data_IF_276186005409
#
_entry.id   IF_276186005409
#
_cell.length_a   1.000
_cell.length_b   1.000
_cell.length_c   1.000
_cell.angle_alpha   90.00
_cell.angle_beta   90.00
_cell.angle_gamma   90.00
#
_symmetry.space_group_name_H-M   'P 1'
#
loop_
_entity.id
_entity.type
_entity.pdbx_description
1 polymer ?
#
# COMPACT_ATOMS: atom_id res chain seq x y z
N UNK A 1 0.36 -21.37 -14.55
CA UNK A 1 0.23 -19.68 -14.41
C UNK A 1 -0.38 -20.18 -12.83
N UNK A 2 -0.23 -18.51 -11.78
CA UNK A 2 -0.55 -19.07 -11.05
C UNK A 2 -1.40 -17.84 -10.28
N UNK A 3 -2.13 -17.62 -9.22
CA UNK A 3 -3.56 -16.76 -9.24
C UNK A 3 -2.87 -15.84 -7.61
N UNK A 4 -2.82 -15.09 -7.64
CA UNK A 4 -3.13 -14.38 -6.11
C UNK A 4 -4.09 -13.36 -6.28
N UNK A 5 -5.19 -13.32 -5.09
CA UNK A 5 -6.38 -12.86 -4.47
C UNK A 5 -6.60 -13.10 -3.25
N UNK A 6 -7.38 -12.67 -3.01
CA UNK A 6 -7.85 -12.02 -1.63
C UNK A 6 -9.39 -12.84 -1.25
N UNK A 7 -9.93 -13.47 -0.50
CA UNK A 7 -11.07 -14.01 -0.02
C UNK A 7 -10.85 -14.06 1.62
N UNK A 8 -12.57 -14.03 1.65
CA UNK A 8 -12.67 -13.51 3.47
C UNK A 8 -12.57 -15.00 3.81
N UNK A 9 -12.57 -15.04 4.75
CA UNK A 9 -12.28 -16.51 5.78
C UNK A 9 -13.26 -16.47 6.73
N UNK A 10 -14.20 -16.85 7.74
CA UNK A 10 -14.71 -16.94 8.80
C UNK A 10 -13.78 -17.01 10.04
N UNK A 11 -13.72 -16.13 10.85
CA UNK A 11 -12.20 -16.44 11.71
C UNK A 11 -13.24 -16.31 13.37
N UNK A 12 -14.75 -15.75 13.59
CA UNK A 12 -15.02 -16.03 14.52
C UNK A 12 -16.49 -16.28 14.68
N UNK A 13 -17.01 -17.40 15.37
CA UNK A 13 -18.04 -18.46 15.70
C UNK A 13 -19.59 -17.10 15.53
N UNK A 14 -20.19 -17.06 14.88
CA UNK A 14 -21.36 -16.19 15.00
C UNK A 14 -22.56 -16.17 16.02
N UNK A 15 -23.58 -15.67 16.31
CA UNK A 15 -24.62 -16.04 16.79
C UNK A 15 -25.28 -17.17 16.59
N UNK A 16 -25.64 -17.23 15.54
CA UNK A 16 -25.91 -18.25 14.93
C UNK A 16 -25.53 -19.65 15.13
N UNK A 17 -24.51 -19.57 14.96
CA UNK A 17 -23.40 -20.78 14.81
C UNK A 17 -23.37 -21.35 16.45
N UNK A 18 -23.32 -20.59 17.28
CA UNK A 18 -23.45 -20.53 18.82
C UNK A 18 -24.84 -21.23 18.99
N UNK A 19 -25.60 -20.83 18.31
CA UNK A 19 -27.50 -20.88 18.76
C UNK A 19 -28.20 -21.48 17.65
N UNK A 20 -28.06 -22.39 17.05
CA UNK A 20 -28.50 -22.94 15.33
C UNK A 20 -29.89 -23.28 15.90
N UNK A 21 -30.20 -23.16 16.73
CA UNK A 21 -32.08 -23.56 17.27
C UNK A 21 -32.36 -22.14 17.40
N UNK A 22 -31.91 -21.02 17.90
CA UNK A 22 -32.62 -19.59 17.32
C UNK A 22 -32.14 -19.01 16.48
N UNK A 23 -32.92 -19.34 15.43
CA UNK A 23 -32.71 -19.06 13.53
C UNK A 23 -33.01 -17.67 13.53
N UNK A 24 -34.25 -17.04 14.64
CA UNK A 24 -34.76 -15.87 13.88
C UNK A 24 -34.41 -14.66 15.13
N UNK A 25 -32.79 -15.27 15.90
CA UNK A 25 -32.26 -14.46 16.90
C UNK A 25 -31.50 -13.51 16.17
N UNK A 26 -31.40 -11.78 16.58
CA UNK A 26 -30.54 -10.78 15.89
C UNK A 26 -29.43 -10.38 16.52
N UNK A 27 -29.67 -10.73 17.95
CA UNK A 27 -28.08 -10.54 18.95
C UNK A 27 -26.97 -11.11 18.53
N UNK A 28 -26.44 -9.96 18.89
CA UNK A 28 -24.58 -10.20 18.77
C UNK A 28 -24.15 -10.58 19.84
N UNK A 29 -23.38 -11.61 19.90
CA UNK A 29 -22.43 -11.77 20.81
C UNK A 29 -20.92 -11.15 20.98
N UNK A 30 -20.92 -9.84 21.85
CA UNK A 30 -19.18 -9.39 21.65
C UNK A 30 -18.54 -10.07 23.07
N UNK A 31 -17.34 -11.04 22.92
CA UNK A 31 -16.74 -11.39 24.50
C UNK A 31 -15.21 -10.57 24.22
N UNK A 32 -14.77 -9.90 22.76
CA UNK A 32 -13.36 -9.77 22.75
C UNK A 32 -13.78 -7.96 21.85
N UNK A 33 -12.44 -7.60 21.71
CA UNK A 33 -12.03 -6.38 20.86
C UNK A 33 -11.86 -7.21 19.86
N UNK A 34 -11.33 -6.54 18.53
CA UNK A 34 -11.94 -5.80 18.06
C UNK A 34 -13.27 -6.28 17.25
N UNK A 35 -14.39 -6.17 17.46
CA UNK A 35 -15.57 -6.42 16.83
C UNK A 35 -16.39 -5.89 15.88
N UNK A 36 -15.68 -4.49 15.95
CA UNK A 36 -16.17 -4.15 14.48
C UNK A 36 -14.79 -2.88 14.02
N UNK A 37 -14.79 -2.52 12.82
CA UNK A 37 -14.35 -1.87 12.11
C UNK A 37 -15.12 -0.53 11.55
N UNK A 38 -15.38 0.73 12.50
CA UNK A 38 -16.28 1.52 12.26
C UNK A 38 -17.72 1.34 12.31
N UNK A 39 -18.06 0.87 11.51
CA UNK A 39 -20.03 0.36 11.33
C UNK A 39 -19.92 -0.75 10.64
N UNK A 40 -18.85 -1.53 10.52
CA UNK A 40 -18.59 -2.97 9.91
C UNK A 40 -18.69 -3.67 11.24
N UNK A 41 -19.17 -5.05 10.78
CA UNK A 41 -18.93 -6.43 11.87
C UNK A 41 -17.85 -7.16 11.90
N UNK A 42 -16.78 -7.49 12.26
CA UNK A 42 -15.77 -8.42 12.02
C UNK A 42 -16.25 -9.69 12.37
N UNK A 43 -16.62 -10.80 11.43
CA UNK A 43 -16.89 -11.51 11.71
C UNK A 43 -16.16 -12.72 10.66
N UNK A 44 -15.39 -11.63 9.76
CA UNK A 44 -14.73 -12.32 8.62
C UNK A 44 -13.83 -11.95 8.62
N UNK A 45 -12.03 -12.10 8.15
CA UNK A 45 -10.76 -11.78 7.57
C UNK A 45 -10.54 -11.97 6.66
N UNK A 46 -10.07 -10.87 6.04
CA UNK A 46 -9.67 -11.26 4.23
C UNK A 46 -8.44 -11.67 4.14
N UNK A 47 -7.92 -13.16 3.70
CA UNK A 47 -6.50 -13.87 3.78
C UNK A 47 -6.49 -14.00 2.14
N UNK A 48 -5.10 -13.82 2.05
CA UNK A 48 -4.33 -14.24 0.76
C UNK A 48 -4.38 -15.25 -0.05
N UNK A 49 -4.60 -15.49 -1.05
CA UNK A 49 -4.86 -16.93 -1.28
C UNK A 49 -4.06 -17.13 -2.49
N UNK A 50 -3.24 -18.75 -3.09
CA UNK A 50 -2.87 -18.57 -4.22
C UNK A 50 -3.47 -19.86 -4.50
N UNK A 51 -3.42 -20.01 -6.08
CA UNK A 51 -4.21 -20.84 -7.10
C UNK A 51 -3.26 -20.67 -8.33
N UNK A 52 -3.51 -22.36 -8.76
CA UNK A 52 -3.22 -22.83 -10.34
C UNK A 52 -4.16 -22.17 -10.89
N UNK A 53 -4.30 -21.61 -12.03
CA UNK A 53 -4.49 -21.11 -13.15
C UNK A 53 -4.02 -21.69 -14.51
N UNK A 54 -5.14 -22.42 -14.90
CA UNK A 54 -5.06 -23.03 -16.72
C UNK A 54 -5.31 -22.06 -17.59
N UNK A 55 -6.21 -21.20 -17.42
CA UNK A 55 -6.93 -20.44 -18.40
C UNK A 55 -8.77 -20.54 -18.23
N UNK A 56 -8.93 -21.71 -17.78
CA UNK A 56 -10.73 -21.90 -17.29
C UNK A 56 -11.15 -22.31 -16.43
N UNK A 57 -9.95 -22.23 -15.43
CA UNK A 57 -10.66 -22.62 -14.03
C UNK A 57 -9.24 -22.60 -13.00
N UNK A 58 -9.54 -22.54 -11.79
CA UNK A 58 -8.87 -22.42 -10.80
C UNK A 58 -8.06 -23.91 -10.03
N UNK A 59 -7.15 -24.39 -9.28
CA UNK A 59 -6.90 -25.65 -9.01
C UNK A 59 -5.62 -24.77 -7.50
N UNK A 60 -5.73 -26.15 -6.83
CA UNK A 60 -4.71 -26.09 -5.56
C UNK A 60 -4.74 -25.02 -4.96
N UNK A 61 -6.12 -24.73 -4.57
CA UNK A 61 -5.80 -23.57 -3.79
C UNK A 61 -5.69 -23.37 -2.33
N UNK A 62 -4.77 -22.49 -1.83
CA UNK A 62 -3.80 -22.51 -0.29
C UNK A 62 -4.14 -21.31 0.06
N UNK A 63 -4.63 -21.40 1.21
CA UNK A 63 -4.47 -19.57 1.96
C UNK A 63 -3.20 -19.81 2.67
N UNK A 64 -2.90 -19.02 2.85
CA UNK A 64 -1.58 -18.08 2.85
C UNK A 64 -1.43 -18.20 4.06
N UNK A 65 -2.73 -17.49 4.64
CA UNK A 65 -2.19 -17.41 6.08
C UNK A 65 -2.95 -18.70 7.15
N UNK A 66 -3.22 -19.65 6.23
CA UNK A 66 -3.96 -20.61 6.52
C UNK A 66 -5.21 -20.56 8.56
N UNK A 67 -5.39 -21.08 9.13
CA UNK A 67 -5.99 -20.99 10.38
C UNK A 67 -5.76 -20.13 10.78
N UNK A 68 -4.76 -18.67 10.61
CA UNK A 68 -4.33 -17.64 11.45
C UNK A 68 -5.65 -17.26 11.44
N UNK A 69 -6.10 -16.13 12.67
CA UNK A 69 -7.14 -15.32 12.66
C UNK A 69 -6.90 -13.74 12.38
N UNK A 70 -5.80 -13.32 11.81
CA UNK A 70 -5.26 -12.28 11.30
C UNK A 70 -5.24 -12.01 9.83
N UNK A 71 -6.01 -10.82 9.91
CA UNK A 71 -6.23 -10.21 8.06
C UNK A 71 -4.89 -9.51 7.56
N UNK A 72 -5.06 -9.92 6.04
CA UNK A 72 -4.39 -9.49 5.07
C UNK A 72 -5.20 -9.50 3.77
N UNK A 73 -5.27 -8.10 3.24
CA UNK A 73 -5.06 -6.87 3.56
C UNK A 73 -5.41 -6.68 5.04
N UNK A 74 -4.83 -5.37 5.40
CA UNK A 74 -5.30 -4.64 6.66
C UNK A 74 -6.24 -4.14 6.06
N UNK A 75 -7.42 -3.85 7.27
CA UNK A 75 -8.32 -3.27 7.29
C UNK A 75 -8.07 -1.82 7.86
N UNK A 76 -8.64 -0.25 8.14
CA UNK A 76 -9.92 -0.21 6.82
C UNK A 76 -9.34 -0.36 5.49
N UNK A 77 -8.33 0.03 4.86
CA UNK A 77 -7.32 0.55 4.01
C UNK A 77 -6.95 -0.38 2.40
N UNK A 78 -6.10 -1.15 3.47
CA UNK A 78 -5.51 -2.21 2.82
C UNK A 78 -6.44 -2.72 1.55
N UNK A 79 -5.78 -2.74 0.31
CA UNK A 79 -6.02 -3.59 -0.86
C UNK A 79 -4.81 -4.50 -1.30
N UNK A 80 -5.11 -4.46 -2.55
CA UNK A 80 -4.13 -5.47 -3.37
C UNK A 80 -2.66 -4.88 -3.28
N UNK A 81 -2.49 -3.99 -2.98
CA UNK A 81 -1.16 -2.74 -3.12
C UNK A 81 -0.03 -3.74 -1.38
N UNK A 82 -0.78 -3.87 -0.55
CA UNK A 82 -0.30 -5.03 0.75
C UNK A 82 -0.21 -6.65 0.20
N UNK A 83 0.29 -6.78 -1.05
CA UNK A 83 0.18 -8.10 -1.87
C UNK A 83 1.20 -8.19 -2.98
N UNK A 84 2.18 -8.61 -2.63
CA UNK A 84 3.33 -8.45 -3.88
C UNK A 84 4.30 -9.73 -3.90
N UNK A 85 3.94 -10.39 -5.43
CA UNK A 85 4.71 -11.33 -6.41
C UNK A 85 6.05 -11.35 -6.14
N UNK A 86 7.18 -12.03 -5.71
CA UNK A 86 8.48 -12.00 -6.45
C UNK A 86 8.83 -12.77 -7.97
N UNK A 87 9.59 -11.77 -8.33
CA UNK A 87 10.17 -12.38 -9.63
C UNK A 87 9.99 -13.58 -10.39
N UNK A 88 10.02 -15.01 -9.50
CA UNK A 88 10.18 -16.42 -9.64
C UNK A 88 8.65 -16.62 -9.41
N UNK A 89 7.74 -15.53 -8.85
CA UNK A 89 6.35 -16.65 -8.98
C UNK A 89 6.76 -17.69 -7.58
N UNK A 90 7.47 -18.06 -6.71
CA UNK A 90 7.52 -18.90 -6.00
C UNK A 90 7.27 -18.38 -4.20
N UNK A 91 7.11 -16.96 -4.19
CA UNK A 91 7.20 -16.17 -3.09
C UNK A 91 6.11 -15.36 -3.00
N UNK A 92 5.28 -14.91 -2.02
CA UNK A 92 4.26 -13.40 -1.46
C UNK A 92 4.79 -13.00 -0.32
N UNK A 93 5.06 -11.72 -0.50
CA UNK A 93 5.20 -10.84 0.48
C UNK A 93 4.38 -10.31 0.49
N UNK A 94 3.40 -9.93 1.71
CA UNK A 94 2.54 -9.39 2.05
C UNK A 94 2.46 -8.43 3.27
N UNK A 95 1.65 -7.47 3.38
CA UNK A 95 1.62 -6.90 5.08
C UNK A 95 0.55 -7.49 6.04
N UNK A 96 0.82 -7.83 7.32
CA UNK A 96 -0.42 -8.40 8.15
C UNK A 96 0.01 -7.60 9.49
N UNK A 97 -0.62 -7.18 10.76
CA UNK A 97 -0.75 -7.56 12.03
C UNK A 97 -1.29 -8.50 12.71
N UNK A 98 -0.19 -9.04 13.12
CA UNK A 98 -0.45 -10.24 14.04
C UNK A 98 -0.99 -10.08 14.97
N UNK A 99 -2.16 -9.23 15.23
CA UNK A 99 -2.39 -8.81 16.93
C UNK A 99 -4.03 -9.47 16.86
N UNK A 100 -4.34 -9.76 17.75
CA UNK A 100 -5.67 -10.37 18.23
C UNK A 100 -6.16 -9.20 19.80
N UNK A 101 -7.69 -9.14 19.34
CA UNK A 101 -7.90 -8.45 21.08
C UNK A 101 -7.99 -6.78 21.03
N UNK A 102 -7.58 -6.74 22.65
CA UNK A 102 -7.07 -5.39 22.76
C UNK A 102 -5.24 -4.62 22.39
N UNK A 103 -4.79 -5.62 21.76
CA UNK A 103 -3.60 -5.84 21.43
C UNK A 103 -3.91 -4.99 19.92
N UNK A 104 -4.52 -5.81 18.81
CA UNK A 104 -4.85 -5.35 18.12
C UNK A 104 -6.01 -3.27 17.54
N UNK A 105 -6.45 -3.11 18.95
CA UNK A 105 -7.25 -1.87 18.70
C UNK A 105 -6.36 -0.76 19.25
N UNK A 106 -5.09 -1.10 20.49
CA UNK A 106 -3.92 -0.15 20.90
C UNK A 106 -2.98 -0.07 19.70
N UNK A 107 -2.47 -0.73 18.69
CA UNK A 107 -1.07 -0.91 18.37
C UNK A 107 -1.48 -0.77 16.82
N UNK A 108 -0.63 0.25 16.39
CA UNK A 108 -0.51 0.18 14.60
C UNK A 108 0.63 -0.94 14.06
N UNK A 109 0.84 -1.40 14.99
CA UNK A 109 2.42 -1.76 14.31
C UNK A 109 1.97 -3.18 13.30
N UNK A 110 2.56 -3.52 12.54
CA UNK A 110 2.13 -4.49 11.09
C UNK A 110 3.33 -5.03 10.57
N UNK A 111 3.69 -5.76 10.29
CA UNK A 111 4.88 -6.36 9.78
C UNK A 111 4.29 -6.69 7.98
N UNK A 112 6.26 -6.84 7.11
CA UNK A 112 5.99 -7.40 6.11
C UNK A 112 6.59 -8.59 5.90
N UNK A 113 5.62 -10.03 5.84
CA UNK A 113 6.00 -11.57 5.82
C UNK A 113 5.81 -11.59 4.59
N UNK A 114 7.11 -12.89 4.32
CA UNK A 114 7.28 -13.58 2.98
C UNK A 114 6.68 -15.03 3.38
N UNK A 115 5.95 -15.00 2.73
CA UNK A 115 5.60 -16.64 2.11
C UNK A 115 6.14 -17.08 0.94
N UNK A 116 6.89 -18.61 1.34
CA UNK A 116 7.59 -19.72 0.32
C UNK A 116 6.46 -20.79 0.08
N UNK A 117 6.55 -20.49 -2.16
CA UNK A 117 5.10 -21.75 -2.25
C UNK A 117 5.64 -22.99 -1.99
N UNK A 118 6.74 -22.92 -2.05
CA UNK A 118 7.68 -24.50 -2.08
C UNK A 118 7.98 -24.89 -0.71
N UNK A 119 8.51 -24.32 0.35
CA UNK A 119 8.42 -24.50 1.50
C UNK A 119 7.26 -24.39 3.03
N UNK A 120 6.37 -23.99 2.19
CA UNK A 120 5.49 -23.39 2.85
C UNK A 120 5.64 -22.96 4.17
N UNK A 121 6.70 -21.99 4.12
CA UNK A 121 7.27 -21.24 5.88
C UNK A 121 6.73 -19.86 5.36
N UNK A 122 6.17 -19.02 6.37
CA UNK A 122 6.92 -17.91 6.21
C UNK A 122 7.56 -17.15 6.97
N UNK A 123 8.18 -16.02 6.91
CA UNK A 123 9.77 -15.19 7.63
C UNK A 123 8.74 -13.84 7.42
N UNK A 124 8.61 -13.46 8.96
CA UNK A 124 8.79 -12.04 9.15
C UNK A 124 9.68 -11.12 9.02
N UNK A 125 9.94 -10.46 8.30
CA UNK A 125 10.90 -9.54 7.48
C UNK A 125 11.81 -8.09 8.64
N UNK A 126 10.58 -7.24 9.05
CA UNK A 126 10.24 -6.28 9.49
C UNK A 126 10.31 -6.61 11.03
N UNK A 127 10.36 -7.63 11.85
CA UNK A 127 9.42 -7.78 13.38
C UNK A 127 10.44 -6.56 14.14
N UNK A 128 11.60 -6.07 14.24
CA UNK A 128 12.10 -5.39 14.88
C UNK A 128 11.71 -4.12 14.78
N UNK A 129 10.99 -3.20 13.83
CA UNK A 129 9.62 -2.27 13.73
C UNK A 129 8.87 -2.53 14.63
N UNK A 130 8.58 -1.06 14.95
CA UNK A 130 7.31 -1.45 16.23
C UNK A 130 5.86 -0.10 15.37
N UNK A 131 6.49 0.52 14.55
CA UNK A 131 5.11 0.88 13.61
C UNK A 131 4.94 0.43 12.33
N UNK A 132 3.90 0.88 11.43
CA UNK A 132 3.27 0.44 10.40
C UNK A 132 4.36 0.31 9.26
N UNK A 133 4.64 -1.05 8.85
CA UNK A 133 5.11 -1.51 7.86
C UNK A 133 4.52 -1.99 6.53
N UNK A 134 4.24 -1.25 5.18
CA UNK A 134 3.04 -1.88 4.82
C UNK A 134 3.97 -1.42 3.45
N UNK A 135 2.76 -2.05 2.07
CA UNK A 135 3.02 -2.20 1.16
C UNK A 135 4.66 -2.64 0.27
N UNK A 136 4.50 -4.04 0.29
CA UNK A 136 6.01 -4.83 -0.19
C UNK A 136 5.68 -4.66 -1.69
N UNK A 137 6.90 -4.44 -2.46
CA UNK A 137 7.38 -4.33 -3.49
C UNK A 137 8.77 -5.15 -4.06
N UNK A 138 8.88 -6.44 -4.90
CA UNK A 138 10.20 -6.36 -5.35
C UNK A 138 10.53 -5.74 -6.36
N UNK A 139 11.45 -5.62 -6.33
CA UNK A 139 12.76 -5.25 -7.57
C UNK A 139 12.53 -6.16 -8.82
N UNK A 140 12.78 -5.47 -9.75
CA UNK A 140 12.42 -6.04 -11.03
C UNK A 140 13.26 -7.15 -11.32
N UNK A 141 14.34 -6.60 -10.81
CA UNK A 141 16.23 -7.87 -10.75
C UNK A 141 15.99 -9.03 -9.64
N UNK A 142 14.93 -8.88 -8.77
CA UNK A 142 15.00 -9.69 -7.79
C UNK A 142 15.66 -9.59 -6.59
N UNK A 143 16.11 -9.02 -6.72
CA UNK A 143 17.61 -8.60 -5.81
C UNK A 143 17.03 -7.54 -4.72
N UNK A 144 16.13 -7.33 -4.40
CA UNK A 144 15.40 -6.45 -3.57
C UNK A 144 14.02 -6.17 -3.28
N UNK A 145 13.43 -6.01 -2.11
CA UNK A 145 11.97 -5.31 -1.67
C UNK A 145 12.31 -4.22 -1.04
N UNK A 146 11.33 -4.07 -1.50
CA UNK A 146 10.90 -1.77 -0.73
C UNK A 146 9.28 -2.27 -0.20
N UNK A 147 9.44 -1.44 0.70
CA UNK A 147 8.47 -1.23 1.76
C UNK A 147 8.21 0.33 2.45
N UNK A 148 6.89 0.50 2.48
CA UNK A 148 6.70 1.78 3.51
C UNK A 148 6.89 1.38 5.00
N UNK A 149 7.75 2.47 5.92
CA UNK A 149 7.57 2.26 6.89
C UNK A 149 7.73 3.38 7.73
N UNK A 150 6.68 3.31 8.51
CA UNK A 150 6.31 4.15 9.94
C UNK A 150 7.11 3.90 11.16
N UNK A 151 7.58 4.66 12.20
CA UNK A 151 8.46 4.30 13.48
C UNK A 151 7.91 3.77 14.12
N UNK A 152 6.98 4.39 14.81
CA UNK A 152 6.34 4.46 16.57
C UNK A 152 4.88 3.49 16.46
N UNK A 153 4.85 2.60 17.36
CA UNK A 153 3.54 1.95 17.58
C UNK A 153 2.36 3.01 17.86
N UNK A 154 0.64 2.75 17.48
CA UNK A 154 0.15 3.89 17.87
C UNK A 154 0.33 5.21 17.57
N UNK A 155 1.23 5.58 16.33
CA UNK A 155 1.31 6.66 16.36
C UNK A 155 1.18 6.87 14.57
N UNK A 156 -0.07 6.98 14.29
CA UNK A 156 -0.61 6.86 12.49
C UNK A 156 0.18 8.25 11.65
N UNK A 157 0.26 9.41 12.91
CA UNK A 157 0.81 10.76 12.28
C UNK A 157 2.59 10.45 12.00
N UNK A 158 3.20 9.33 12.13
CA UNK A 158 3.88 9.31 12.05
C UNK A 158 4.69 9.54 10.20
N UNK A 159 6.35 9.74 10.15
CA UNK A 159 6.58 9.84 8.73
C UNK A 159 6.83 8.39 7.95
N UNK A 160 5.89 8.36 7.04
CA UNK A 160 6.13 7.37 6.11
C UNK A 160 7.33 7.11 5.24
N UNK A 161 8.22 6.38 5.30
CA UNK A 161 9.48 6.78 5.44
C UNK A 161 9.45 5.23 4.12
N UNK A 162 10.54 5.21 3.36
CA UNK A 162 10.97 4.05 2.57
C UNK A 162 11.78 3.58 3.17
N UNK A 163 12.01 1.95 2.77
CA UNK A 163 13.16 1.15 3.29
C UNK A 163 13.18 -0.08 2.39
N UNK A 164 14.28 -0.33 1.72
CA UNK A 164 14.57 -1.62 1.06
C UNK A 164 15.51 -2.73 1.73
N UNK A 165 15.36 -4.31 1.57
CA UNK A 165 15.76 -4.70 2.10
C UNK A 165 16.87 -5.63 0.62
N UNK A 166 18.06 -6.26 1.07
CA UNK A 166 18.84 -6.64 -0.10
C UNK A 166 18.54 -8.19 0.51
N UNK A 167 17.76 -9.02 -0.67
CA UNK A 167 17.20 -10.79 -0.40
C UNK A 167 18.33 -11.80 -0.18
N UNK A 168 19.85 -11.42 -0.85
CA UNK A 168 20.47 -12.30 -0.19
C UNK A 168 21.07 -12.18 0.74
N UNK A 169 21.54 -10.90 1.09
CA UNK A 169 22.39 -10.31 2.46
C UNK A 169 21.32 -10.06 3.72
N UNK A 170 19.98 -9.93 3.43
CA UNK A 170 19.61 -9.31 4.65
C UNK A 170 19.38 -7.61 5.00
N UNK A 171 20.36 -7.37 4.64
CA UNK A 171 20.67 -5.86 4.66
C UNK A 171 19.47 -4.92 4.35
N UNK A 172 18.76 -4.15 5.60
CA UNK A 172 18.13 -3.07 5.35
C UNK A 172 18.20 -1.73 5.17
N UNK A 173 18.01 -0.86 4.59
CA UNK A 173 18.42 0.45 4.38
C UNK A 173 16.92 1.40 4.63
N UNK A 174 16.94 2.34 5.02
CA UNK A 174 16.25 3.66 5.13
C UNK A 174 16.90 4.32 4.16
N UNK A 175 16.41 4.73 2.65
CA UNK A 175 16.26 5.32 1.47
C UNK A 175 16.03 6.63 1.26
N UNK A 176 14.86 6.89 1.96
CA UNK A 176 13.93 8.04 1.52
C UNK A 176 14.65 9.09 2.66
N UNK A 177 15.44 8.86 3.13
CA UNK A 177 16.06 9.89 4.03
C UNK A 177 16.31 11.50 3.71
N UNK A 178 16.41 11.92 2.10
CA UNK A 178 16.48 12.82 1.65
C UNK A 178 15.41 13.73 1.51
N UNK A 179 14.59 12.76 1.81
CA UNK A 179 13.10 13.19 1.84
C UNK A 179 12.29 13.56 3.04
N UNK A 180 11.80 15.25 3.10
CA UNK A 180 11.83 15.02 4.85
C UNK A 180 9.79 15.02 4.87
N UNK A 181 9.17 14.62 3.85
CA UNK A 181 8.14 14.11 4.06
C UNK A 181 7.34 12.94 4.21
N UNK A 182 6.30 12.51 3.90
CA UNK A 182 5.99 11.27 3.70
C UNK A 182 6.09 10.38 2.29
N UNK A 183 6.61 9.31 1.98
CA UNK A 183 6.50 8.31 0.49
C UNK A 183 5.00 7.95 1.03
N UNK A 184 3.82 8.39 -0.52
CA UNK A 184 2.69 8.10 -0.73
C UNK A 184 2.19 6.94 -0.95
N UNK A 185 3.02 6.84 -2.64
CA UNK A 185 3.17 5.91 -3.14
C UNK A 185 4.22 5.69 -4.23
N UNK A 186 4.97 4.90 -4.32
CA UNK A 186 5.81 4.31 -5.12
C UNK A 186 6.32 3.18 -6.16
N UNK A 187 7.14 3.12 -7.34
CA UNK A 187 7.25 1.75 -7.91
C UNK A 187 8.61 1.96 -8.47
N UNK A 188 9.21 1.11 -8.52
CA UNK A 188 10.49 0.64 -8.90
C UNK A 188 10.76 1.26 -10.88
N UNK A 189 11.92 1.99 -10.62
CA UNK A 189 12.52 1.78 -12.23
C UNK A 189 12.65 0.27 -12.72
N UNK A 190 12.51 0.20 -14.19
CA UNK A 190 13.11 -1.06 -14.78
C UNK A 190 14.15 -1.42 -14.44
N UNK A 191 15.93 -1.02 -14.43
CA UNK A 191 17.11 -1.12 -14.19
C UNK A 191 17.24 -1.27 -12.55
N UNK A 192 15.94 -1.15 -11.59
CA UNK A 192 16.50 -1.53 -10.18
C UNK A 192 17.01 -0.55 -9.59
N UNK A 193 17.53 0.75 -9.96
CA UNK A 193 18.50 1.59 -9.98
C UNK A 193 17.66 2.94 -9.33
N UNK A 194 16.32 2.92 -9.43
CA UNK A 194 15.53 4.58 -9.25
C UNK A 194 14.55 3.73 -8.71
N UNK A 195 14.04 4.17 -7.76
CA UNK A 195 12.78 4.66 -7.24
C UNK A 195 11.61 5.66 -8.05
N UNK A 196 10.49 5.56 -8.27
CA UNK A 196 9.77 6.61 -8.21
C UNK A 196 8.55 6.96 -7.24
N UNK A 197 8.59 8.16 -6.82
CA UNK A 197 7.19 8.04 -5.74
C UNK A 197 6.48 9.39 -5.62
N UNK A 198 5.92 9.57 -5.20
CA UNK A 198 4.78 10.77 -5.07
C UNK A 198 4.97 11.39 -3.59
N UNK A 199 4.86 12.16 -3.21
CA UNK A 199 5.25 12.93 -1.93
C UNK A 199 4.38 14.18 -2.25
N UNK A 200 3.98 14.64 -0.44
CA UNK A 200 3.50 15.84 -0.48
C UNK A 200 4.79 16.73 0.26
N UNK A 201 5.18 17.70 -0.58
CA UNK A 201 6.02 18.92 -0.52
C UNK A 201 5.35 20.72 -0.20
N UNK A 202 5.60 21.71 0.73
CA UNK A 202 4.99 22.48 0.31
C UNK A 202 3.40 22.77 0.04
N UNK A 203 2.45 21.90 0.52
CA UNK A 203 1.39 21.89 0.26
C UNK A 203 1.05 21.30 -1.21
N UNK A 204 1.71 20.44 -1.90
CA UNK A 204 1.64 19.69 -3.51
C UNK A 204 2.06 18.56 -3.78
N UNK A 205 1.81 17.91 -4.29
CA UNK A 205 2.06 16.37 -4.28
C UNK A 205 3.01 16.13 -5.67
N UNK A 206 4.07 15.91 -5.83
CA UNK A 206 4.46 15.45 -6.70
C UNK A 206 5.35 14.03 -6.70
N UNK A 207 5.68 14.01 -8.06
CA UNK A 207 6.76 13.03 -8.35
C UNK A 207 8.13 13.06 -8.36
N UNK A 208 8.71 12.22 -7.79
CA UNK A 208 10.05 12.54 -7.47
C UNK A 208 10.97 10.84 -7.72
N UNK A 209 12.14 11.23 -8.30
CA UNK A 209 13.04 9.96 -8.31
C UNK A 209 13.61 10.00 -7.27
N UNK A 210 13.99 8.68 -6.93
CA UNK A 210 15.07 8.02 -5.34
C UNK A 210 16.40 7.45 -6.07
N UNK A 211 17.35 8.31 -6.19
CA UNK A 211 18.62 7.36 -7.21
C UNK A 211 19.14 6.61 -5.50
N UNK A 212 19.07 5.24 -5.50
CA UNK A 212 19.31 3.93 -4.88
C UNK A 212 21.00 4.07 -4.80
N UNK A 213 22.03 4.87 -5.72
CA UNK A 213 23.16 4.56 -5.44
C UNK A 213 23.94 5.21 -4.48
N UNK A 214 23.08 6.71 -4.01
CA UNK A 214 24.10 7.64 -3.35
C UNK A 214 22.73 8.01 -2.34
N UNK A 215 20.91 7.28 -2.50
CA UNK A 215 20.05 8.16 -1.66
C UNK A 215 19.49 9.52 -1.82
N UNK A 216 20.07 9.99 -3.08
CA UNK A 216 19.65 11.82 -3.22
C UNK A 216 18.10 11.33 -3.94
N UNK A 217 17.15 12.78 -3.86
CA UNK A 217 16.05 12.61 -4.02
C UNK A 217 15.85 13.96 -5.21
N UNK A 218 15.23 13.90 -6.22
CA UNK A 218 14.77 14.89 -6.90
C UNK A 218 13.36 14.80 -7.28
N UNK A 219 12.87 16.11 -7.92
CA UNK A 219 11.56 16.30 -7.91
C UNK A 219 11.52 15.91 -9.56
N UNK A 220 10.71 15.11 -9.90
CA UNK A 220 10.50 15.30 -11.64
C UNK A 220 9.19 16.36 -12.00
N UNK A 221 8.26 16.44 -10.98
CA UNK A 221 6.95 17.20 -11.95
C UNK A 221 7.20 18.29 -10.35
N UNK A 222 6.42 19.38 -11.09
CA UNK A 222 6.11 20.98 -10.57
C UNK A 222 4.82 21.45 -10.96
N UNK A 223 4.64 22.72 -10.28
CA UNK A 223 3.69 22.79 -10.24
C UNK A 223 2.68 22.43 -9.27
N UNK A 224 1.24 24.30 -9.39
CA UNK A 224 -0.02 24.00 -8.50
C UNK A 224 -0.98 22.43 -9.08
N UNK A 225 -0.50 21.46 -8.94
CA UNK A 225 -1.00 20.33 -9.12
C UNK A 225 -0.58 19.16 -7.98
N UNK A 226 -1.64 18.01 -8.03
CA UNK A 226 -1.25 17.05 -7.02
C UNK A 226 -1.39 15.84 -8.06
N UNK A 227 -0.74 15.20 -8.21
CA UNK A 227 -0.21 13.52 -8.19
C UNK A 227 -0.54 13.25 -7.34
N UNK A 228 -1.42 11.53 -7.84
CA UNK A 228 -1.95 10.10 -6.97
C UNK A 228 -1.25 9.56 -7.91
N UNK A 229 -1.37 8.15 -6.96
CA UNK A 229 -0.42 6.59 -7.83
C UNK A 229 0.61 7.49 -8.73
N UNK A 230 1.82 6.49 -8.97
CA UNK A 230 2.37 6.18 -10.18
C UNK A 230 2.87 4.75 -10.17
N UNK A 231 2.69 4.48 -11.20
CA UNK A 231 3.37 3.27 -12.55
C UNK A 231 3.89 3.69 -13.30
N UNK A 232 5.29 2.68 -14.07
CA UNK A 232 6.04 2.65 -14.55
C UNK A 232 5.38 2.29 -15.89
N UNK A 233 5.57 2.60 -17.25
CA UNK A 233 4.70 2.30 -18.18
C UNK A 233 5.78 2.51 -19.18
N UNK A 234 6.92 1.60 -20.03
CA UNK A 234 8.18 1.71 -20.60
C UNK A 234 9.58 2.50 -19.79
N UNK A 235 9.24 3.59 -20.83
CA UNK A 235 10.31 4.67 -20.32
C UNK A 235 9.76 6.03 -19.50
N UNK A 236 8.25 5.85 -19.10
CA UNK A 236 7.82 6.96 -18.94
C UNK A 236 6.81 6.39 -17.62
N UNK A 237 6.30 7.76 -16.65
CA UNK A 237 5.80 7.47 -15.71
C UNK A 237 3.99 7.68 -15.82
N UNK A 238 2.92 6.99 -15.48
CA UNK A 238 1.93 7.02 -15.66
C UNK A 238 1.12 7.25 -14.66
N UNK A 239 0.76 8.38 -14.58
CA UNK A 239 -0.14 8.93 -12.54
C UNK A 239 -1.46 9.72 -13.39
N UNK A 240 -2.09 9.73 -11.93
CA UNK A 240 -3.66 10.59 -11.86
C UNK A 240 -3.11 11.88 -11.18
N UNK A 241 -3.86 13.50 -12.04
CA UNK A 241 -3.68 14.39 -11.43
C UNK A 241 -4.84 15.04 -11.76
N UNK A 242 -5.10 15.85 -10.20
CA UNK A 242 -5.84 16.60 -10.28
C UNK A 242 -5.18 18.33 -9.92
N UNK A 243 -5.82 19.22 -9.63
CA UNK A 243 -5.67 20.17 -9.02
C UNK A 243 -7.36 20.78 -8.15
N UNK A 244 -7.17 22.26 -7.12
CA UNK A 244 -8.29 22.72 -6.93
C UNK A 244 -9.28 23.49 -7.91
N UNK A 245 -8.47 23.24 -8.84
CA UNK A 245 -9.40 23.76 -10.21
C UNK A 245 -10.01 22.81 -11.71
N UNK A 246 -9.59 21.15 -11.18
CA UNK A 246 -9.23 20.25 -12.19
C UNK A 246 -9.53 19.27 -11.73
N UNK A 247 -10.74 18.37 -11.62
CA UNK A 247 -10.94 16.99 -11.55
C UNK A 247 -9.76 15.73 -12.01
N UNK A 248 -9.64 14.86 -11.40
CA UNK A 248 -8.58 13.54 -11.69
C UNK A 248 -8.80 13.50 -13.02
N UNK A 249 -7.68 13.77 -13.61
CA UNK A 249 -7.08 12.76 -15.23
C UNK A 249 -6.05 12.31 -14.83
N UNK A 250 -6.32 11.45 -16.15
CA UNK A 250 -4.61 10.52 -16.56
C UNK A 250 -3.75 11.34 -16.99
N UNK A 251 -2.33 11.11 -16.71
CA UNK A 251 -1.18 11.88 -17.34
C UNK A 251 -0.15 10.76 -17.87
N UNK A 252 0.47 10.76 -18.73
CA UNK A 252 2.03 10.49 -18.78
C UNK A 252 2.78 11.46 -18.94
N UNK A 253 3.55 11.22 -17.33
CA UNK A 253 5.01 11.84 -17.15
C UNK A 253 6.22 11.55 -17.91
N UNK A 254 6.71 12.13 -18.81
CA UNK A 254 8.34 11.83 -18.86
C UNK A 254 9.64 12.32 -18.04
N UNK A 255 10.68 11.54 -17.90
CA UNK A 255 11.76 12.03 -16.55
C UNK A 255 12.11 13.17 -16.37
N UNK A 256 12.27 13.45 -17.81
CA UNK A 256 12.81 15.27 -17.84
C UNK A 256 10.92 16.18 -17.29
N UNK A 257 10.19 15.50 -16.45
CA UNK A 257 8.96 15.96 -16.19
C UNK A 257 7.95 16.71 -16.83
N UNK A 258 8.61 16.66 -18.38
CA UNK A 258 7.50 16.48 -19.45
C UNK A 258 5.45 15.77 -19.45
N UNK A 259 4.69 16.53 -19.31
CA UNK A 259 3.64 15.78 -19.19
C UNK A 259 2.82 15.74 -20.52
N UNK A 260 2.06 14.62 -20.41
CA UNK A 260 0.93 14.82 -21.49
C UNK A 260 -0.60 14.02 -20.92
N UNK A 261 -1.54 14.68 -21.15
CA UNK A 261 -2.88 14.45 -20.23
C UNK A 261 -3.57 13.11 -21.05
N UNK A 262 -3.80 12.08 -20.95
CA UNK A 262 -4.31 10.93 -21.91
C UNK A 262 -5.90 11.38 -21.54
N UNK A 263 -6.42 11.51 -20.29
CA UNK A 263 -7.83 11.40 -20.63
C UNK A 263 -8.76 13.06 -20.24
N UNK A 264 -9.44 12.91 -20.69
CA UNK A 264 -10.29 14.57 -20.87
C UNK A 264 -12.11 14.11 -20.35
N UNK A 265 -12.03 13.01 -19.36
CA UNK A 265 -13.87 12.85 -18.92
C UNK A 265 -13.81 13.99 -18.20
N UNK A 266 -13.67 14.90 -17.18
CA UNK A 266 -14.28 16.00 -17.20
C UNK A 266 -14.14 17.11 -18.00
N UNK A 267 -13.93 16.92 -19.38
CA UNK A 267 -13.78 18.29 -20.60
C UNK A 267 -15.52 19.01 -20.75
N UNK A 268 -15.96 18.33 -20.61
CA UNK A 268 -17.76 18.52 -20.90
C UNK A 268 -18.06 19.67 -19.85
N UNK A 269 -17.90 19.55 -18.63
CA UNK A 269 -18.12 19.82 -18.04
C UNK A 269 -17.26 21.32 -17.29
N UNK A 270 -16.50 21.01 -17.29
CA UNK A 270 -15.14 21.89 -17.32
C UNK A 270 -15.10 23.58 -18.23
N UNK A 271 -15.79 22.64 -19.37
CA UNK A 271 -15.59 24.05 -20.62
C UNK A 271 -16.75 24.95 -20.65
N UNK A 272 -17.67 24.89 -19.60
CA UNK A 272 -18.86 25.30 -19.53
C UNK A 272 -18.65 26.06 -18.46
N UNK A 273 -17.70 26.16 -17.01
CA UNK A 273 -17.14 26.56 -15.82
C UNK A 273 -16.16 27.67 -16.17
N UNK A 274 -16.53 28.72 -15.60
CA UNK A 274 -15.26 29.82 -15.40
C UNK A 274 -14.87 29.39 -13.80
N UNK A 275 -13.52 28.48 -14.17
CA UNK A 275 -12.96 28.21 -12.61
C UNK A 275 -12.55 29.39 -12.19
N UNK A 276 -12.01 29.32 -11.15
CA UNK A 276 -11.15 30.34 -10.33
C UNK A 276 -9.65 30.58 -10.60
N UNK A 277 -8.62 31.18 -10.68
CA UNK A 277 -7.52 30.79 -10.60
C UNK A 277 -6.60 30.86 -8.89
N UNK A 278 -5.64 29.83 -8.92
CA UNK A 278 -5.32 29.45 -7.92
C UNK A 278 -3.70 30.10 -7.48
N UNK A 279 -3.46 30.86 -6.57
CA UNK A 279 -2.42 31.27 -6.82
C UNK A 279 -1.49 31.07 -5.04
N UNK A 280 -0.29 30.56 -5.06
CA UNK A 280 0.21 30.34 -3.97
C UNK A 280 1.34 31.13 -3.25
N UNK A 281 0.93 31.59 -2.32
CA UNK A 281 1.59 32.40 -1.46
C UNK A 281 2.12 31.97 0.41
N UNK A 282 3.13 32.61 0.53
CA UNK A 282 4.22 32.66 1.56
C UNK A 282 3.82 33.52 2.51
N UNK A 283 3.30 33.23 3.68
CA UNK A 283 3.31 34.04 4.77
C UNK A 283 3.89 33.73 5.98
N UNK A 284 4.86 34.79 6.66
CA UNK A 284 5.62 34.02 7.94
C UNK A 284 4.62 34.40 9.08
N UNK A 285 4.67 33.24 9.49
CA UNK A 285 3.89 32.79 11.08
C UNK A 285 4.55 34.04 11.96
N UNK A 286 3.98 34.18 13.23
CA UNK A 286 3.83 35.02 14.05
C UNK A 286 5.39 34.67 15.19
N UNK A 287 5.67 32.96 15.17
CA UNK A 287 6.44 32.50 15.31
C UNK A 287 8.04 32.59 14.79
N UNK A 288 7.98 32.72 13.31
CA UNK A 288 9.00 33.01 12.35
C UNK A 288 9.02 32.47 11.19
#
# INVERSE_FOLDING_TARGET
KKLLFISQVKTKESTADKYPDLPKATGIIVTDLMYKHWDEWVTTAPHPFVADFDGNGISNIVDILNDEPYESPMKPWGGIEQLAWNMTSDKVAYTCRKKTGLEYAISTNSDIYIYDLNTKKTENITEENKGYDTNPQYSPDGKYIAWQSMERDGYEADLNRLFIMNLETGEKRFVSKAFESNVDAFVWGADAKVIYFTGVWHGESQIYALDLANDSVKAITSGMYDYEGVALFGDKLIAKRHSMSMGDEIYSVALDGSTTQLTQENKQIYDQLEMGKVEGRWMKTTDG
#
